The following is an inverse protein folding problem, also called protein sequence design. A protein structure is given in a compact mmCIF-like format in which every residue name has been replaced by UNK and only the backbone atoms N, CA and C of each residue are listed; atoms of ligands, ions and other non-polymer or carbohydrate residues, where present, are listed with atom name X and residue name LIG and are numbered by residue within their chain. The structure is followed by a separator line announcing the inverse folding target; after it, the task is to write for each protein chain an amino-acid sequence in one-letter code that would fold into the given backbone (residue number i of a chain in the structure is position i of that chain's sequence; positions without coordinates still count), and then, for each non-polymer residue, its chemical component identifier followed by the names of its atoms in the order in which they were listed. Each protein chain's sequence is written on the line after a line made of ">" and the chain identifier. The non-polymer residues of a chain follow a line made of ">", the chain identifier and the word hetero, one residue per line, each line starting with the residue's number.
data_IF_005048960165
#
_entry.id   IF_005048960165
#
_cell.length_a   1.000
_cell.length_b   1.000
_cell.length_c   1.000
_cell.angle_alpha   90.00
_cell.angle_beta   90.00
_cell.angle_gamma   90.00
#
_symmetry.space_group_name_H-M   'P 1'
#
loop_
_entity.id
_entity.type
_entity.pdbx_description
1 polymer ?
#
# COMPACT_ATOMS: atom_id res chain seq x y z
N UNK A 1 6.55 -15.77 0.97
CA UNK A 1 7.52 -14.81 0.10
C UNK A 1 6.88 -13.06 -0.61
N UNK A 2 6.93 -12.32 -0.07
CA UNK A 2 6.65 -10.94 -0.37
C UNK A 2 7.09 -10.87 -2.09
N UNK A 3 6.01 -10.63 -2.60
CA UNK A 3 6.07 -10.57 -4.27
C UNK A 3 5.26 -8.83 -4.84
N UNK A 4 5.57 -8.25 -3.88
CA UNK A 4 5.58 -6.11 -4.42
C UNK A 4 6.44 -5.87 -5.40
N UNK A 5 5.99 -5.11 -6.62
CA UNK A 5 6.23 -4.47 -7.54
C UNK A 5 5.56 -2.88 -7.05
N UNK A 6 6.86 -2.50 -8.34
CA UNK A 6 6.56 -0.78 -8.34
C UNK A 6 4.80 -0.41 -8.68
N UNK A 7 4.53 0.72 -8.01
CA UNK A 7 2.83 1.27 -8.53
C UNK A 7 3.35 2.44 -9.95
N UNK A 8 3.16 1.90 -11.02
CA UNK A 8 3.40 2.71 -12.31
C UNK A 8 2.00 3.23 -12.65
N UNK A 9 0.75 2.49 -12.65
CA UNK A 9 -0.36 2.51 -13.33
C UNK A 9 -1.55 2.52 -12.05
N UNK A 10 -2.57 3.25 -12.43
CA UNK A 10 -3.51 3.68 -11.93
C UNK A 10 -4.35 1.79 -11.22
N UNK A 11 -4.13 0.96 -12.38
CA UNK A 11 -4.78 -0.24 -12.04
C UNK A 11 -3.69 -0.74 -10.54
N UNK A 12 -2.52 -0.60 -10.63
CA UNK A 12 -1.50 -0.90 -9.81
C UNK A 12 -1.68 -0.34 -8.56
N UNK A 13 -2.27 0.62 -8.75
CA UNK A 13 -2.27 1.84 -7.62
C UNK A 13 -3.88 1.13 -6.42
N UNK A 14 -4.55 0.76 -7.94
CA UNK A 14 -5.63 0.22 -6.94
C UNK A 14 -5.71 -0.81 -5.98
N UNK A 15 -4.48 -2.57 -6.97
CA UNK A 15 -4.64 -3.48 -6.56
C UNK A 15 -4.10 -3.30 -4.84
N UNK A 16 -2.99 -1.99 -5.02
CA UNK A 16 -2.14 -2.12 -3.59
C UNK A 16 -3.16 -0.78 -2.40
N UNK A 17 -4.54 -0.74 -2.99
CA UNK A 17 -5.22 0.27 -1.70
C UNK A 17 -6.21 -1.28 -1.41
N UNK A 18 -6.82 -1.79 -2.63
CA UNK A 18 -7.32 -3.18 -2.10
C UNK A 18 -6.61 -3.73 -1.04
N UNK A 19 -5.16 -4.00 -1.06
CA UNK A 19 -4.12 -5.02 -0.31
C UNK A 19 -3.89 -4.46 0.74
N UNK A 20 -3.80 -2.79 0.99
CA UNK A 20 -3.36 -1.98 2.33
C UNK A 20 -5.03 -2.42 3.10
N UNK A 21 -6.00 -2.10 2.44
CA UNK A 21 -7.21 -2.37 2.91
C UNK A 21 -7.58 -3.25 4.13
N UNK A 22 -7.40 -4.77 3.14
CA UNK A 22 -7.43 -6.09 3.59
C UNK A 22 -6.47 -6.23 4.97
N UNK A 23 -5.21 -5.59 4.58
CA UNK A 23 -4.11 -5.50 6.02
C UNK A 23 -4.77 -4.90 6.86
N UNK A 24 -5.43 -3.76 6.86
CA UNK A 24 -5.95 -2.93 7.78
C UNK A 24 -7.57 -3.38 8.22
N UNK A 25 -8.05 -4.36 7.72
CA UNK A 25 -9.25 -4.62 8.28
C UNK A 25 -9.41 -5.46 9.24
N UNK A 26 -8.71 -5.67 10.06
CA UNK A 26 -8.82 -6.57 11.29
C UNK A 26 -7.89 -5.97 12.36
N UNK A 27 -7.47 -6.31 13.83
CA UNK A 27 -7.37 -6.28 14.59
C UNK A 27 -5.44 -5.70 14.31
N UNK A 28 -4.93 -4.84 14.75
CA UNK A 28 -3.50 -4.61 13.88
C UNK A 28 -2.49 -5.16 15.29
N UNK A 29 -2.89 -5.27 16.44
CA UNK A 29 -2.11 -6.30 17.12
C UNK A 29 -1.99 -7.73 16.75
N UNK A 30 -2.90 -8.32 15.73
CA UNK A 30 -2.89 -9.71 15.43
C UNK A 30 -2.41 -9.74 14.46
N UNK A 31 -2.06 -8.59 13.32
CA UNK A 31 -1.34 -8.97 12.52
C UNK A 31 0.04 -9.70 12.53
N UNK A 32 0.42 -10.72 11.40
CA UNK A 32 1.83 -11.11 11.16
C UNK A 32 2.79 -10.26 10.57
N UNK A 33 4.11 -10.41 11.58
CA UNK A 33 5.09 -9.21 11.27
C UNK A 33 5.36 -9.39 9.59
N UNK A 34 5.48 -10.26 8.88
CA UNK A 34 5.64 -10.23 7.37
C UNK A 34 4.23 -9.71 6.92
N UNK A 35 3.17 -9.33 7.51
CA UNK A 35 1.88 -9.01 6.61
C UNK A 35 2.08 -7.30 6.92
N UNK A 36 2.94 -7.30 8.29
CA UNK A 36 2.71 -5.60 8.85
C UNK A 36 4.28 -5.22 7.93
N UNK A 37 5.57 -5.69 7.39
CA UNK A 37 6.13 -5.08 6.31
C UNK A 37 5.49 -5.48 5.14
N UNK A 38 4.69 -5.71 4.79
CA UNK A 38 3.88 -5.97 3.77
C UNK A 38 3.31 -4.75 3.63
N UNK A 39 2.32 -4.23 4.48
CA UNK A 39 1.62 -2.78 4.94
C UNK A 39 2.62 -1.96 4.46
N UNK A 40 3.71 -1.90 5.62
CA UNK A 40 4.68 -0.63 5.73
C UNK A 40 4.95 -0.06 4.23
N UNK A 41 5.75 -1.24 3.30
CA UNK A 41 5.77 -0.91 2.11
C UNK A 41 5.08 -0.26 0.61
N UNK A 42 3.99 -1.21 1.09
CA UNK A 42 2.65 -0.80 0.09
C UNK A 42 2.26 1.00 0.29
N UNK A 43 2.19 0.99 1.61
CA UNK A 43 1.63 2.48 1.99
C UNK A 43 3.13 3.42 1.25
N UNK A 44 4.04 3.44 1.61
CA UNK A 44 5.51 4.14 0.97
C UNK A 44 5.26 4.06 -0.47
N UNK A 45 4.76 2.58 -0.92
CA UNK A 45 5.02 3.01 -2.43
C UNK A 45 3.56 4.01 -2.81
N UNK A 46 2.46 3.96 -2.17
CA UNK A 46 0.96 4.63 -2.64
C UNK A 46 1.32 5.87 -2.55
N UNK A 47 1.97 6.56 -1.28
CA UNK A 47 2.72 7.67 -0.96
C UNK A 47 3.21 8.14 -2.12
N UNK A 48 4.36 7.66 -2.86
CA UNK A 48 5.36 8.15 -3.71
C UNK A 48 4.21 8.23 -5.55
N UNK A 49 3.49 7.34 -5.66
CA UNK A 49 2.45 6.73 -6.70
C UNK A 49 1.68 8.64 -6.43
N UNK A 50 0.83 8.84 -5.62
CA UNK A 50 -0.22 9.97 -4.97
C UNK A 50 0.49 11.26 -5.41
N UNK A 51 1.72 11.76 -4.43
CA UNK A 51 3.12 12.83 -5.07
C UNK A 51 3.01 12.91 -6.14
N UNK A 52 2.98 11.70 -7.14
CA UNK A 52 2.87 12.41 -8.63
C UNK A 52 1.89 12.60 -9.44
N UNK A 53 0.81 12.00 -9.06
CA UNK A 53 -0.65 12.19 -9.95
C UNK A 53 -1.77 12.54 -8.84
N UNK A 54 -1.65 12.71 -7.51
CA UNK A 54 -2.58 13.04 -6.79
C UNK A 54 -1.77 14.13 -6.02
N UNK A 55 -1.40 15.54 -6.60
CA UNK A 55 -1.15 16.68 -5.83
C UNK A 55 -1.81 17.18 -5.02
N UNK A 56 -2.05 17.65 -3.66
CA UNK A 56 -2.91 18.27 -3.07
C UNK A 56 -2.45 19.72 -3.33
N UNK A 57 -2.91 20.69 -3.67
CA UNK A 57 -2.93 21.84 -3.95
C UNK A 57 -2.73 22.22 -2.50
N UNK A 58 -2.10 23.00 -1.86
CA UNK A 58 -1.63 23.48 -0.60
C UNK A 58 -2.58 25.13 -0.61
#
# INVERSE_FOLDING_TARGET
>A
MMNIKPIRTKDDYKAAMTRISELTSGDPDALPDIEFDELEVLTILAEAYESVHYKIEA
#
